data_IF_477436824161
#
_entry.id   IF_477436824161
#
_cell.length_a   1.000
_cell.length_b   1.000
_cell.length_c   1.000
_cell.angle_alpha   90.00
_cell.angle_beta   90.00
_cell.angle_gamma   90.00
#
_symmetry.space_group_name_H-M   'P 1'
#
loop_
_entity.id
_entity.type
_entity.pdbx_description
1 polymer ?
#
# COMPACT_ATOMS: atom_id res chain seq x y z
N UNK A 1 17.92 -20.81 -34.84
CA UNK A 1 16.66 -20.59 -34.96
C UNK A 1 16.16 -20.91 -33.26
N UNK A 2 16.06 -22.04 -32.94
CA UNK A 2 15.20 -21.74 -31.57
C UNK A 2 16.09 -21.25 -30.41
N UNK A 3 17.56 -20.90 -30.29
CA UNK A 3 18.21 -20.74 -29.68
C UNK A 3 18.32 -19.37 -30.16
N UNK A 4 18.41 -18.99 -30.82
CA UNK A 4 18.32 -17.00 -30.78
C UNK A 4 17.42 -16.71 -30.48
N UNK A 5 16.13 -16.88 -31.00
CA UNK A 5 14.59 -16.36 -30.00
C UNK A 5 14.75 -16.43 -28.90
N UNK A 6 15.16 -17.63 -28.32
CA UNK A 6 15.26 -17.70 -26.80
C UNK A 6 16.41 -16.80 -26.00
N UNK A 7 17.50 -16.56 -26.69
CA UNK A 7 18.56 -15.83 -26.51
C UNK A 7 17.73 -14.16 -26.81
N UNK A 8 16.96 -14.11 -27.53
CA UNK A 8 16.09 -12.66 -28.20
C UNK A 8 15.23 -12.46 -27.22
N UNK A 9 14.15 -13.19 -26.55
CA UNK A 9 13.53 -13.22 -25.40
C UNK A 9 14.23 -12.88 -23.85
N UNK A 10 14.97 -13.73 -23.35
CA UNK A 10 15.81 -13.51 -22.34
C UNK A 10 16.54 -11.73 -22.42
N UNK A 11 17.33 -11.25 -23.74
CA UNK A 11 17.61 -9.81 -24.30
C UNK A 11 16.22 -9.09 -23.40
N UNK A 12 15.15 -9.24 -24.03
CA UNK A 12 14.16 -8.26 -24.10
C UNK A 12 13.85 -8.51 -22.57
N UNK A 13 13.38 -9.42 -21.98
CA UNK A 13 13.41 -9.21 -20.30
C UNK A 13 14.29 -8.82 -19.85
N UNK A 14 15.59 -8.98 -20.12
CA UNK A 14 17.00 -8.21 -19.30
C UNK A 14 16.64 -6.72 -19.86
N UNK A 15 17.02 -6.42 -20.88
CA UNK A 15 16.98 -4.51 -21.25
C UNK A 15 15.74 -4.34 -21.13
N UNK A 16 14.63 -4.62 -20.78
CA UNK A 16 13.10 -4.23 -19.95
C UNK A 16 13.63 -3.84 -18.45
N UNK A 17 14.40 -4.97 -17.97
CA UNK A 17 14.47 -5.19 -16.35
C UNK A 17 15.72 -4.01 -16.25
N UNK A 18 16.88 -3.94 -17.27
CA UNK A 18 17.67 -2.97 -17.08
C UNK A 18 17.37 -1.56 -17.71
N UNK A 19 15.87 -1.06 -18.29
CA UNK A 19 16.05 0.08 -18.60
C UNK A 19 14.82 0.70 -17.16
N UNK A 20 14.36 -0.43 -16.54
CA UNK A 20 13.39 -0.13 -15.84
C UNK A 20 14.48 0.14 -14.12
N UNK A 21 15.41 -0.38 -14.48
CA UNK A 21 16.80 -0.62 -13.19
C UNK A 21 17.39 0.77 -13.23
N UNK A 22 17.52 1.27 -14.50
CA UNK A 22 18.55 1.93 -15.02
C UNK A 22 18.06 3.87 -15.48
N UNK A 23 16.82 3.97 -15.62
CA UNK A 23 16.19 5.42 -15.45
C UNK A 23 15.89 5.98 -14.13
N UNK A 24 15.92 5.43 -13.14
CA UNK A 24 15.87 6.11 -12.13
C UNK A 24 16.94 7.52 -11.88
N UNK A 25 18.35 7.51 -12.46
CA UNK A 25 19.37 8.08 -12.04
C UNK A 25 19.39 9.86 -12.93
N UNK A 26 18.65 9.95 -14.05
CA UNK A 26 18.44 11.26 -14.33
C UNK A 26 17.51 11.94 -13.58
N UNK A 27 17.95 12.58 -12.15
CA UNK A 27 16.97 14.14 -11.74
C UNK A 27 16.18 13.51 -10.13
N UNK A 28 16.64 12.05 -10.16
CA UNK A 28 15.86 11.86 -8.44
C UNK A 28 14.83 11.49 -8.06
N UNK A 29 13.82 10.52 -8.51
CA UNK A 29 12.66 10.33 -8.31
C UNK A 29 12.29 9.88 -6.76
N UNK A 30 11.07 10.26 -6.27
CA UNK A 30 11.02 9.45 -5.01
C UNK A 30 10.96 8.54 -5.03
N UNK A 31 10.89 7.82 -3.92
CA UNK A 31 10.97 6.18 -3.39
C UNK A 31 9.62 5.54 -4.35
N UNK A 32 8.78 6.46 -3.79
CA UNK A 32 7.28 5.66 -4.00
C UNK A 32 6.94 5.59 -5.63
N UNK A 33 7.56 6.68 -6.08
CA UNK A 33 7.54 6.51 -7.81
C UNK A 33 8.42 5.56 -8.06
N UNK A 34 9.47 5.45 -7.54
CA UNK A 34 10.25 3.78 -8.04
C UNK A 34 9.57 2.74 -7.77
N UNK A 35 8.77 2.65 -6.70
CA UNK A 35 8.18 1.47 -6.12
C UNK A 35 6.75 1.44 -7.27
N UNK A 36 6.39 2.41 -7.67
CA UNK A 36 5.27 2.32 -8.55
C UNK A 36 5.98 1.43 -9.71
N UNK A 37 6.96 1.92 -10.06
CA UNK A 37 7.78 1.92 -11.43
C UNK A 37 7.59 -0.06 -11.83
N UNK A 38 8.36 -1.05 -10.18
CA UNK A 38 8.46 -1.88 -10.32
C UNK A 38 7.19 -2.45 -10.05
N UNK A 39 6.20 -2.00 -9.33
CA UNK A 39 4.69 -2.75 -9.02
C UNK A 39 4.07 -2.75 -10.60
N UNK A 40 4.52 -1.82 -11.17
CA UNK A 40 3.30 -1.83 -12.57
C UNK A 40 4.44 -2.86 -13.86
N UNK A 41 5.58 -3.00 -13.19
CA UNK A 41 6.44 -4.03 -14.17
C UNK A 41 5.81 -4.80 -13.80
N UNK A 42 5.59 -5.58 -12.57
CA UNK A 42 5.48 -6.60 -12.11
C UNK A 42 4.05 -6.81 -12.62
N UNK A 43 3.17 -6.40 -12.69
CA UNK A 43 1.80 -5.99 -13.24
C UNK A 43 1.78 -6.89 -14.74
N UNK A 44 2.84 -5.83 -15.57
CA UNK A 44 2.81 -6.62 -16.81
C UNK A 44 3.68 -7.90 -17.16
N UNK A 45 4.99 -7.92 -16.39
CA UNK A 45 5.15 -9.28 -16.48
C UNK A 45 3.93 -10.47 -16.16
N UNK A 46 2.91 -10.44 -15.15
CA UNK A 46 2.19 -11.57 -14.78
C UNK A 46 1.38 -11.35 -15.59
N UNK A 47 0.42 -10.77 -16.24
CA UNK A 47 -0.24 -10.63 -17.41
C UNK A 47 0.18 -11.27 -18.40
N UNK A 48 1.15 -10.76 -19.43
CA UNK A 48 2.28 -11.79 -20.29
C UNK A 48 2.51 -12.85 -20.21
N UNK A 49 2.83 -13.20 -18.62
CA UNK A 49 2.82 -14.94 -18.56
C UNK A 49 1.71 -15.31 -18.79
N UNK A 50 0.69 -14.66 -18.07
CA UNK A 50 -0.75 -16.01 -18.83
C UNK A 50 -1.29 -15.56 -20.00
N UNK A 51 -0.68 -15.09 -20.82
CA UNK A 51 -0.99 -14.57 -21.89
C UNK A 51 -0.43 -15.12 -22.62
N UNK A 52 1.31 -15.74 -22.41
CA UNK A 52 1.81 -16.60 -22.85
C UNK A 52 1.76 -17.67 -23.33
N UNK A 53 1.37 -18.13 -22.25
CA UNK A 53 0.83 -19.35 -21.36
C UNK A 53 -0.17 -19.96 -22.12
N UNK A 54 -1.51 -19.11 -22.08
CA UNK A 54 -2.68 -19.74 -23.16
C UNK A 54 -2.19 -19.80 -24.65
N UNK A 55 -1.14 -18.76 -25.22
CA UNK A 55 -0.66 -19.45 -26.34
C UNK A 55 -0.22 -20.29 -26.62
N UNK A 56 0.57 -20.50 -25.82
CA UNK A 56 1.99 -21.62 -25.58
C UNK A 56 1.26 -23.34 -25.54
N UNK A 57 -0.59 -23.02 -25.21
CA UNK A 57 -1.57 -24.04 -25.58
C UNK A 57 -1.99 -24.30 -26.11
N UNK A 58 -2.58 -23.28 -26.92
CA UNK A 58 -3.03 -23.01 -28.26
C UNK A 58 -2.29 -23.40 -29.60
N UNK A 59 -1.01 -24.26 -29.07
CA UNK A 59 -0.15 -24.75 -30.77
C UNK A 59 0.64 -23.70 -30.62
N UNK A 60 1.15 -22.49 -29.70
CA UNK A 60 2.16 -21.66 -30.01
C UNK A 60 3.62 -22.09 -30.21
N UNK A 61 3.77 -23.27 -29.47
CA UNK A 61 5.07 -23.74 -29.24
C UNK A 61 5.57 -23.00 -28.08
N UNK A 62 7.33 -24.19 -27.93
CA UNK A 62 7.42 -24.13 -26.98
C UNK A 62 8.13 -22.67 -26.18
N UNK A 63 8.30 -21.43 -27.17
CA UNK A 63 8.99 -20.42 -27.34
C UNK A 63 7.99 -19.53 -26.04
N UNK A 64 6.77 -19.52 -27.01
CA UNK A 64 5.71 -18.86 -25.87
C UNK A 64 6.02 -19.37 -24.20
N UNK A 65 5.90 -20.86 -24.06
CA UNK A 65 6.09 -21.49 -22.58
C UNK A 65 7.85 -20.87 -21.93
N UNK A 66 8.95 -20.36 -22.78
CA UNK A 66 10.12 -20.11 -22.06
C UNK A 66 9.59 -18.78 -21.90
N UNK A 67 9.20 -18.07 -22.77
CA UNK A 67 8.99 -16.71 -22.28
C UNK A 67 7.83 -16.32 -21.07
N UNK A 68 6.86 -17.34 -21.10
CA UNK A 68 5.76 -17.31 -20.21
C UNK A 68 6.55 -17.36 -18.83
N UNK A 69 7.78 -18.31 -18.64
CA UNK A 69 8.46 -18.99 -17.69
C UNK A 69 9.21 -17.87 -17.10
N UNK A 70 9.76 -17.00 -17.82
CA UNK A 70 10.56 -16.15 -17.18
C UNK A 70 10.18 -15.17 -16.62
N UNK A 71 8.95 -14.71 -17.40
CA UNK A 71 7.86 -13.44 -17.11
C UNK A 71 7.64 -13.67 -15.81
N UNK A 72 6.63 -15.19 -15.43
CA UNK A 72 6.32 -15.95 -14.05
C UNK A 72 7.40 -15.47 -12.96
N UNK A 73 8.70 -15.52 -12.94
CA UNK A 73 9.54 -15.36 -11.96
C UNK A 73 10.12 -14.10 -11.63
N UNK A 74 10.14 -13.32 -13.03
CA UNK A 74 10.87 -12.34 -13.51
C UNK A 74 9.63 -10.70 -12.45
N UNK A 75 8.22 -11.56 -12.27
CA UNK A 75 7.26 -10.60 -11.95
C UNK A 75 7.34 -10.17 -9.97
N UNK A 76 7.28 -11.52 -9.18
CA UNK A 76 7.54 -11.48 -8.06
C UNK A 76 9.02 -10.94 -7.41
N UNK A 77 10.03 -10.92 -8.62
CA UNK A 77 11.38 -10.65 -8.35
C UNK A 77 11.31 -8.95 -8.46
N UNK A 78 10.62 -8.43 -9.29
CA UNK A 78 10.04 -7.11 -9.48
C UNK A 78 9.99 -6.60 -8.46
N UNK A 79 8.81 -7.31 -7.76
CA UNK A 79 7.80 -7.13 -6.66
C UNK A 79 8.95 -6.68 -5.38
N UNK A 80 9.60 -7.62 -5.40
CA UNK A 80 10.89 -7.95 -4.04
C UNK A 80 11.62 -6.43 -4.46
N UNK A 81 12.00 -6.02 -5.48
CA UNK A 81 13.18 -5.13 -5.66
C UNK A 81 12.05 -4.00 -5.00
N UNK A 82 10.70 -3.63 -5.77
CA UNK A 82 10.01 -2.32 -5.49
C UNK A 82 9.88 -2.58 -3.92
N UNK A 83 9.60 -3.76 -3.30
CA UNK A 83 9.63 -3.24 -2.09
C UNK A 83 11.22 -3.00 -0.99
N UNK A 84 12.22 -4.25 -1.87
CA UNK A 84 13.25 -2.58 -1.05
C UNK A 84 13.87 -1.28 -0.67
N UNK A 85 13.48 -1.29 -2.44
CA UNK A 85 13.43 0.24 -2.48
C UNK A 85 12.15 1.28 -1.16
N UNK A 86 11.26 0.67 -1.60
CA UNK A 86 10.35 1.31 -0.53
C UNK A 86 10.61 1.33 0.60
N UNK A 87 11.35 0.49 1.00
CA UNK A 87 12.41 0.31 2.39
C UNK A 87 13.68 1.76 3.03
N UNK A 88 13.89 2.09 1.80
CA UNK A 88 15.48 2.90 1.28
C UNK A 88 16.26 2.19 1.49
N UNK A 89 16.41 1.07 1.41
CA UNK A 89 17.41 0.04 1.19
C UNK A 89 18.21 0.21 -0.08
N UNK A 90 19.36 0.06 -0.50
CA UNK A 90 20.18 0.05 -1.67
C UNK A 90 19.44 -0.56 -2.32
N UNK A 91 18.92 -0.08 -3.56
CA UNK A 91 18.05 -1.22 -5.05
C UNK A 91 18.89 -2.27 -5.46
N UNK A 92 20.36 -1.94 -5.50
CA UNK A 92 21.31 -2.84 -6.21
C UNK A 92 21.25 -4.18 -5.61
N UNK A 93 21.59 -4.71 -4.87
CA UNK A 93 21.60 -5.76 -3.88
C UNK A 93 20.34 -6.77 -4.23
N UNK A 94 18.99 -6.19 -3.85
CA UNK A 94 18.06 -7.22 -3.99
C UNK A 94 17.87 -7.14 -5.32
N UNK A 95 18.38 -6.19 -6.56
CA UNK A 95 18.31 -6.05 -7.99
C UNK A 95 18.80 -6.99 -8.50
N UNK A 96 20.52 -7.25 -7.83
CA UNK A 96 21.14 -8.34 -8.20
C UNK A 96 20.91 -9.69 -8.13
N UNK A 97 20.23 -9.69 -7.12
CA UNK A 97 19.88 -11.25 -6.40
C UNK A 97 18.35 -11.85 -7.44
N UNK A 98 17.60 -10.57 -7.46
CA UNK A 98 16.42 -11.51 -8.89
C UNK A 98 16.76 -10.63 -9.84
N UNK A 99 17.47 -10.60 -10.55
CA UNK A 99 18.28 -10.65 -11.57
C UNK A 99 19.07 -11.93 -12.38
N UNK A 100 19.57 -12.52 -11.12
CA UNK A 100 20.90 -14.04 -10.87
C UNK A 100 19.47 -15.16 -10.78
N UNK A 101 18.21 -14.75 -10.06
CA UNK A 101 17.22 -15.73 -9.85
C UNK A 101 16.65 -15.94 -11.37
N UNK A 102 16.88 -14.53 -11.73
CA UNK A 102 15.47 -14.91 -13.40
C UNK A 102 16.63 -15.55 -14.12
N UNK A 103 17.81 -15.31 -14.08
CA UNK A 103 18.98 -15.96 -15.06
C UNK A 103 19.29 -17.31 -14.60
N UNK A 104 19.20 -17.60 -13.74
CA UNK A 104 19.17 -19.14 -13.31
C UNK A 104 18.31 -20.19 -13.90
N UNK A 105 17.19 -19.44 -13.70
CA UNK A 105 15.68 -19.97 -14.11
C UNK A 105 15.62 -20.19 -15.25
N UNK A 106 15.90 -18.97 -16.71
CA UNK A 106 16.06 -19.10 -18.04
C UNK A 106 17.06 -20.22 -18.68
N UNK A 107 17.87 -20.31 -17.89
CA UNK A 107 19.23 -21.27 -18.01
C UNK A 107 19.07 -22.47 -17.72
N UNK A 108 17.86 -22.89 -16.54
CA UNK A 108 17.30 -24.07 -16.43
C UNK A 108 16.44 -24.59 -17.19
N UNK A 109 15.71 -23.98 -17.61
CA UNK A 109 14.44 -24.00 -18.31
C UNK A 109 14.82 -24.28 -20.06
N UNK A 110 15.92 -23.50 -20.50
CA UNK A 110 16.45 -23.71 -21.96
C UNK A 110 17.87 -25.15 -21.97
N UNK A 111 17.82 -25.55 -20.95
CA UNK A 111 19.25 -26.72 -20.78
C UNK A 111 18.77 -27.58 -20.30
N UNK A 112 17.92 -28.28 -19.75
CA UNK A 112 17.01 -29.48 -19.31
C UNK A 112 15.78 -29.23 -19.73
N UNK A 113 15.54 -30.89 -20.59
CA UNK A 113 14.27 -31.83 -20.41
C UNK A 113 13.18 -31.19 -19.68
N UNK A 114 11.88 -31.80 -20.11
CA UNK A 114 10.87 -31.58 -18.85
C UNK A 114 11.06 -32.97 -18.68
N UNK A 115 10.16 -33.02 -17.44
CA UNK A 115 9.94 -32.30 -16.14
C UNK A 115 10.77 -31.44 -15.08
N UNK A 116 12.05 -31.85 -14.86
CA UNK A 116 12.90 -31.01 -14.02
C UNK A 116 12.59 -29.32 -13.93
N UNK A 117 12.53 -28.86 -15.37
CA UNK A 117 12.39 -27.23 -15.26
C UNK A 117 11.18 -26.54 -14.53
N UNK A 118 9.84 -27.22 -14.02
CA UNK A 118 9.02 -27.14 -13.64
C UNK A 118 8.89 -27.32 -12.19
N UNK A 119 9.79 -27.92 -11.21
CA UNK A 119 9.93 -28.22 -9.82
C UNK A 119 11.27 -27.07 -9.89
N UNK A 120 12.37 -26.46 -10.52
CA UNK A 120 13.25 -25.33 -10.20
C UNK A 120 12.77 -24.16 -10.80
N UNK A 121 11.30 -24.18 -11.00
CA UNK A 121 10.81 -22.65 -11.52
C UNK A 121 9.81 -22.63 -10.67
N UNK A 122 9.09 -23.70 -9.79
CA UNK A 122 8.17 -23.46 -8.90
C UNK A 122 8.87 -22.83 -7.36
N UNK A 123 10.32 -23.67 -7.13
CA UNK A 123 10.74 -23.17 -6.03
C UNK A 123 11.26 -22.23 -6.18
N UNK A 124 11.71 -21.58 -7.81
CA UNK A 124 12.34 -20.34 -7.62
C UNK A 124 11.28 -19.16 -7.29
N UNK A 125 9.87 -19.29 -7.95
CA UNK A 125 8.65 -18.26 -7.88
C UNK A 125 8.34 -18.42 -6.18
N UNK A 126 8.00 -19.38 -5.74
CA UNK A 126 8.08 -19.49 -3.82
C UNK A 126 8.99 -18.68 -3.12
N UNK A 127 10.30 -18.64 -3.65
CA UNK A 127 11.88 -18.37 -2.95
C UNK A 127 11.53 -16.60 -3.18
N UNK A 128 11.00 -15.93 -4.63
CA UNK A 128 11.04 -14.48 -4.80
C UNK A 128 9.28 -14.38 -3.81
N UNK A 129 8.52 -15.07 -3.86
CA UNK A 129 7.34 -14.98 -3.20
C UNK A 129 7.55 -14.86 -1.73
N UNK A 130 8.61 -15.30 -1.09
CA UNK A 130 8.82 -15.51 0.24
C UNK A 130 9.80 -14.54 0.81
N UNK A 131 10.58 -13.85 -0.28
CA UNK A 131 11.28 -12.61 -0.04
C UNK A 131 10.42 -11.30 -0.28
N UNK A 132 9.59 -11.46 -1.40
CA UNK A 132 8.73 -10.36 -1.44
C UNK A 132 7.60 -10.25 0.16
N UNK A 133 7.58 -11.42 0.88
CA UNK A 133 6.57 -11.85 2.26
C UNK A 133 7.71 -10.92 3.25
N UNK A 134 8.95 -11.30 3.14
CA UNK A 134 9.40 -10.62 4.08
C UNK A 134 10.02 -9.42 4.11
N UNK A 135 10.17 -8.92 2.73
CA UNK A 135 10.33 -7.40 2.47
C UNK A 135 8.84 -6.47 3.07
N UNK A 136 8.20 -6.75 2.52
CA UNK A 136 6.73 -6.55 3.16
C UNK A 136 6.58 -6.17 4.54
N UNK A 137 6.86 -6.94 5.06
CA UNK A 137 6.85 -7.21 6.88
C UNK A 137 8.28 -6.80 7.41
N UNK A 138 9.11 -6.33 6.63
CA UNK A 138 10.02 -5.43 7.54
C UNK A 138 10.25 -4.02 6.92
N UNK A 139 9.18 -3.50 6.07
CA UNK A 139 8.56 -2.21 5.82
C UNK A 139 8.48 -0.81 6.20
N UNK A 140 9.42 -0.23 6.89
CA UNK A 140 8.98 0.66 8.20
C UNK A 140 8.25 2.00 7.54
N UNK A 141 7.35 1.48 5.99
CA UNK A 141 6.10 2.23 5.59
C UNK A 141 5.27 2.39 6.22
N UNK A 142 4.30 3.57 6.60
CA UNK A 142 3.33 3.48 7.44
C UNK A 142 2.56 4.20 5.76
N UNK A 143 0.97 3.40 5.37
CA UNK A 143 0.58 2.60 6.46
C UNK A 143 0.65 1.02 6.46
N UNK A 144 0.61 0.52 7.38
CA UNK A 144 1.03 -0.83 7.50
C UNK A 144 0.44 -1.79 7.13
N UNK A 145 -1.16 -1.84 6.92
CA UNK A 145 -1.96 -2.48 6.18
C UNK A 145 -1.85 -3.05 5.05
N UNK A 146 -1.52 -2.37 3.91
CA UNK A 146 -1.73 -2.21 2.36
C UNK A 146 -0.51 -3.75 2.64
N UNK A 147 0.43 -3.20 3.43
CA UNK A 147 1.99 -4.30 3.30
C UNK A 147 1.63 -5.76 3.63
N UNK A 148 0.96 -5.71 4.79
CA UNK A 148 0.96 -7.00 5.54
C UNK A 148 -0.25 -7.72 4.58
N UNK A 149 -1.12 -7.15 3.83
CA UNK A 149 -2.08 -7.89 2.54
C UNK A 149 -1.03 -8.33 1.85
N UNK A 150 -0.31 -7.53 0.89
CA UNK A 150 0.95 -7.95 -0.10
C UNK A 150 1.61 -9.24 0.91
N UNK A 151 2.54 -9.22 2.17
CA UNK A 151 2.78 -10.05 2.62
C UNK A 151 1.97 -11.41 2.77
N UNK A 152 0.66 -11.26 3.40
CA UNK A 152 -0.12 -12.23 3.20
C UNK A 152 -0.38 -13.22 2.07
N UNK A 153 -0.39 -12.18 0.40
CA UNK A 153 -0.66 -12.95 -0.38
C UNK A 153 0.61 -13.50 -1.04
N UNK A 154 2.03 -12.69 -0.28
CA UNK A 154 2.68 -13.70 -1.12
C UNK A 154 3.60 -14.48 -0.52
N UNK A 155 3.50 -14.49 0.95
CA UNK A 155 3.48 -15.66 1.56
C UNK A 155 2.80 -17.06 1.26
N UNK A 156 1.06 -17.02 0.64
CA UNK A 156 0.25 -17.82 0.30
C UNK A 156 0.49 -17.82 -0.50
N UNK A 157 0.99 -17.48 -1.79
CA UNK A 157 1.23 -17.54 -3.26
C UNK A 157 2.73 -18.93 -3.05
N UNK A 158 3.48 -18.26 -2.18
CA UNK A 158 4.50 -19.12 -2.34
C UNK A 158 4.48 -20.44 -1.33
N UNK A 159 3.22 -20.71 -0.31
CA UNK A 159 2.85 -22.11 -0.19
C UNK A 159 2.23 -22.90 -1.08
N UNK A 160 1.25 -22.35 -1.91
CA UNK A 160 0.48 -22.82 -2.78
C UNK A 160 1.84 -23.33 -4.17
N UNK A 161 2.37 -22.67 -4.18
CA UNK A 161 4.05 -23.55 -5.11
C UNK A 161 4.18 -24.07 -4.54
N UNK A 162 4.56 -24.20 -3.77
CA UNK A 162 5.34 -24.95 -2.95
C UNK A 162 5.04 -26.76 -3.02
N UNK A 163 3.15 -26.55 -2.60
CA UNK A 163 2.27 -27.11 -2.68
C UNK A 163 2.04 -28.09 -3.72
N UNK A 164 1.84 -26.87 -5.00
CA UNK A 164 1.84 -27.10 -5.94
C UNK A 164 3.09 -28.21 -6.52
N UNK A 165 4.09 -27.97 -6.39
CA UNK A 165 5.29 -28.70 -6.85
C UNK A 165 5.69 -29.84 -5.70
N UNK A 166 5.02 -30.47 -4.82
CA UNK A 166 5.02 -31.63 -3.66
C UNK A 166 4.20 -32.58 -4.45
N UNK A 167 3.16 -32.43 -4.78
CA UNK A 167 1.89 -32.82 -5.93
C UNK A 167 2.31 -33.47 -6.74
N UNK A 168 3.00 -32.72 -7.39
CA UNK A 168 3.72 -32.92 -9.24
C UNK A 168 4.93 -34.26 -8.69
N UNK A 169 6.12 -34.01 -7.62
CA UNK A 169 6.51 -34.77 -7.39
C UNK A 169 6.04 -36.14 -6.86
N UNK A 170 4.82 -36.24 -6.23
CA UNK A 170 4.29 -37.20 -5.10
C UNK A 170 2.89 -38.35 -6.58
N UNK A 171 2.28 -37.53 -7.60
CA UNK A 171 1.49 -37.82 -8.26
C UNK A 171 2.26 -38.15 -9.89
N UNK A 172 3.35 -37.44 -10.08
CA UNK A 172 3.86 -38.08 -11.59
C UNK A 172 3.56 -36.84 -12.17
N UNK A 173 4.23 -35.99 -12.75
CA UNK A 173 4.55 -35.06 -13.69
C UNK A 173 4.34 -34.97 -15.32
N UNK A 174 3.26 -36.44 -15.42
CA UNK A 174 3.16 -36.75 -16.87
C UNK A 174 2.06 -36.60 -17.03
N UNK A 175 1.02 -36.70 -15.99
CA UNK A 175 -0.70 -37.09 -16.27
C UNK A 175 -1.35 -36.00 -16.48
N UNK A 176 -2.03 -35.98 -17.71
CA UNK A 176 -2.37 -34.87 -18.78
C UNK A 176 -3.26 -33.97 -17.40
N UNK A 177 -4.67 -35.39 -16.39
CA UNK A 177 -5.48 -34.80 -15.21
C UNK A 177 -5.00 -34.21 -14.49
N UNK A 178 -4.01 -34.40 -13.62
CA UNK A 178 -2.91 -32.98 -12.88
C UNK A 178 -2.59 -31.97 -13.94
N UNK A 179 -1.94 -32.33 -14.85
CA UNK A 179 -1.51 -30.47 -15.08
C UNK A 179 -2.51 -29.53 -15.39
N UNK A 180 -3.80 -30.55 -16.01
CA UNK A 180 -4.84 -29.37 -16.20
C UNK A 180 -5.36 -29.03 -15.03
N UNK A 181 -5.64 -29.96 -14.07
CA UNK A 181 -6.92 -29.65 -12.82
C UNK A 181 -5.94 -28.98 -11.73
N UNK A 182 -4.83 -29.16 -12.11
CA UNK A 182 -3.97 -28.75 -10.46
C UNK A 182 -2.85 -27.50 -10.90
N UNK A 183 -2.11 -27.55 -12.22
CA UNK A 183 -0.83 -26.86 -12.61
C UNK A 183 -1.13 -25.61 -13.46
N UNK A 184 -2.56 -25.81 -13.96
CA UNK A 184 -2.84 -24.85 -15.43
C UNK A 184 -3.91 -23.84 -14.56
N UNK A 185 -5.00 -24.19 -15.01
CA UNK A 185 -6.45 -23.21 -14.21
C UNK A 185 -6.00 -22.62 -13.30
N UNK A 186 -5.73 -23.39 -11.86
CA UNK A 186 -6.01 -23.22 -10.52
C UNK A 186 -4.49 -22.00 -10.54
N UNK A 187 -3.71 -22.29 -11.56
CA UNK A 187 -2.47 -21.39 -10.98
C UNK A 187 -2.61 -19.95 -11.61
N UNK A 188 -3.45 -20.01 -13.02
CA UNK A 188 -3.80 -18.74 -13.73
C UNK A 188 -4.60 -17.75 -12.93
N UNK A 189 -5.82 -18.56 -12.18
CA UNK A 189 -6.69 -17.93 -11.60
C UNK A 189 -6.21 -17.26 -10.28
N UNK A 190 -5.14 -18.23 -9.33
CA UNK A 190 -4.51 -17.82 -8.19
C UNK A 190 -3.60 -16.56 -8.68
N UNK A 191 -2.44 -17.13 -9.90
CA UNK A 191 -1.77 -16.04 -10.18
C UNK A 191 -2.28 -14.44 -10.40
N UNK A 192 -3.33 -14.25 -11.25
CA UNK A 192 -4.03 -12.95 -11.60
C UNK A 192 -5.04 -12.48 -9.87
N UNK A 193 -5.45 -13.17 -9.18
CA UNK A 193 -6.27 -12.98 -8.17
C UNK A 193 -4.37 -12.25 -7.17
N UNK A 194 -4.07 -12.99 -7.03
CA UNK A 194 -3.07 -12.12 -6.21
C UNK A 194 -2.09 -11.03 -6.59
N UNK A 195 -1.51 -10.84 -8.35
CA UNK A 195 -1.53 -9.89 -8.50
C UNK A 195 -2.01 -8.66 -8.84
N UNK A 196 -3.54 -8.73 -9.10
CA UNK A 196 -4.52 -7.94 -8.54
C UNK A 196 -5.09 -7.47 -7.15
N UNK A 197 -4.37 -8.06 -6.22
CA UNK A 197 -4.55 -7.65 -5.23
C UNK A 197 -3.50 -6.85 -4.44
N UNK A 198 -2.25 -7.47 -4.91
CA UNK A 198 -0.92 -6.65 -5.15
C UNK A 198 -0.71 -4.86 -5.86
N UNK A 199 -1.60 -5.54 -6.54
CA UNK A 199 -1.87 -3.81 -7.69
C UNK A 199 -2.72 -2.69 -6.82
N UNK A 200 -3.71 -3.48 -6.15
CA UNK A 200 -5.11 -2.85 -5.80
C UNK A 200 -4.49 -2.44 -4.18
N UNK A 201 -3.24 -3.22 -3.58
CA UNK A 201 -2.31 -2.71 -2.44
C UNK A 201 -1.87 -1.14 -2.59
N UNK A 202 -0.93 -1.80 -4.07
CA UNK A 202 -0.53 -0.28 -4.00
C UNK A 202 -1.23 0.76 -4.64
N UNK A 203 -1.96 1.12 -5.02
CA UNK A 203 -3.06 1.84 -5.17
C UNK A 203 -3.35 2.63 -3.74
N UNK A 204 -4.05 1.53 -2.77
CA UNK A 204 -4.39 1.89 -1.45
C UNK A 204 -3.04 2.58 -0.42
N UNK A 205 -2.02 2.36 -1.04
CA UNK A 205 -1.02 2.69 -0.13
C UNK A 205 -0.49 4.38 -0.90
N UNK A 206 -0.73 4.07 -2.09
CA UNK A 206 -0.54 5.69 -2.92
C UNK A 206 -1.68 7.07 -2.12
N UNK A 207 -3.21 5.93 -2.23
CA UNK A 207 -4.30 7.15 -1.58
C UNK A 207 -4.21 7.25 -0.06
N UNK A 208 -3.70 6.26 0.67
CA UNK A 208 -3.30 6.47 2.36
C UNK A 208 -2.06 7.22 2.74
N UNK A 209 -1.36 7.24 1.90
CA UNK A 209 -0.23 8.35 1.94
C UNK A 209 -0.39 9.71 1.53
N UNK A 210 -1.52 9.96 0.29
CA UNK A 210 -1.68 11.13 0.05
C UNK A 210 -2.65 12.00 1.19
N UNK A 211 -3.35 10.55 1.72
CA UNK A 211 -4.25 11.76 3.14
C UNK A 211 -3.41 11.31 4.61
N UNK A 212 -2.38 10.99 4.35
CA UNK A 212 -1.58 10.99 5.48
C UNK A 212 -0.60 12.40 5.65
N UNK A 213 -0.03 12.91 3.93
CA UNK A 213 0.47 13.74 4.07
C UNK A 213 -0.27 14.97 3.44
N UNK A 214 -2.11 14.74 3.47
CA UNK A 214 -2.69 16.21 3.68
C UNK A 214 -3.11 16.45 4.77
N UNK A 215 -3.03 15.70 5.93
CA UNK A 215 -2.98 15.72 7.22
C UNK A 215 -1.86 16.00 8.60
N UNK A 216 -0.54 16.23 7.44
CA UNK A 216 0.90 16.22 8.04
C UNK A 216 0.76 17.49 7.42
N UNK A 217 0.05 18.13 6.64
CA UNK A 217 0.28 19.31 5.72
C UNK A 217 -0.79 20.83 6.49
N UNK A 218 -2.02 19.94 6.95
CA UNK A 218 -2.48 21.06 7.87
C UNK A 218 -1.58 21.19 9.18
N UNK A 219 -0.70 22.85 8.90
CA UNK A 219 -0.35 23.70 9.75
C UNK A 219 -0.81 23.02 11.15
N UNK A 220 -0.34 22.54 12.42
CA UNK A 220 -1.15 22.79 13.78
C UNK A 220 -1.86 23.63 13.96
N UNK A 221 -2.94 23.84 14.17
CA UNK A 221 -4.23 24.59 14.15
C UNK A 221 -3.68 24.79 15.70
N UNK A 222 -3.97 26.24 15.78
CA UNK A 222 -4.11 26.78 17.51
C UNK A 222 -5.95 26.46 17.89
N UNK A 223 -5.97 25.59 18.99
CA UNK A 223 -7.18 25.28 18.98
C UNK A 223 -7.81 26.67 20.32
N UNK A 224 -8.31 27.32 19.85
CA UNK A 224 -9.13 28.40 20.06
C UNK A 224 -10.52 27.40 21.19
N UNK A 225 -10.96 27.70 22.72
CA UNK A 225 -12.03 27.12 23.33
C UNK A 225 -12.53 28.47 23.87
N UNK A 226 -13.75 27.74 24.55
CA UNK A 226 -14.34 28.95 25.21
C UNK A 226 -13.87 27.98 27.06
N UNK A 227 -13.08 28.69 27.51
CA UNK A 227 -12.72 28.72 28.93
C UNK A 227 -13.41 28.58 30.25
N UNK A 228 -12.79 27.66 30.86
CA UNK A 228 -13.67 27.06 32.16
C UNK A 228 -15.20 27.16 32.03
N UNK A 229 -15.30 25.99 31.12
CA UNK A 229 -16.50 25.50 30.42
C UNK A 229 -17.78 25.37 32.36
N UNK A 230 -17.37 24.90 32.96
CA UNK A 230 -18.16 25.21 34.81
C UNK A 230 -18.78 25.96 34.81
N UNK A 231 -17.72 27.20 34.71
CA UNK A 231 -17.96 28.64 35.69
C UNK A 231 -18.65 29.06 34.44
N UNK A 232 -18.43 29.76 32.80
CA UNK A 232 -19.38 29.94 32.14
C UNK A 232 -20.67 29.29 32.05
N UNK A 233 -21.12 27.75 32.23
CA UNK A 233 -22.03 27.31 32.38
C UNK A 233 -23.27 28.06 33.26
N UNK A 234 -22.19 27.75 34.48
CA UNK A 234 -22.69 28.71 35.88
C UNK A 234 -23.08 30.04 36.13
N UNK A 235 -22.55 30.64 34.89
CA UNK A 235 -22.48 32.47 34.61
C UNK A 235 -23.37 32.62 33.74
N UNK A 236 -23.86 32.03 32.12
CA UNK A 236 -24.24 32.50 31.54
C UNK A 236 -25.29 31.04 31.39
N UNK A 237 -25.72 30.17 31.66
CA UNK A 237 -26.37 28.85 31.86
C UNK A 237 -25.79 28.17 30.63
N UNK A 238 -26.29 27.01 30.54
CA UNK A 238 -25.93 25.81 29.46
C UNK A 238 -26.12 26.33 28.06
N UNK A 239 -27.67 26.69 27.65
CA UNK A 239 -28.17 26.80 26.44
C UNK A 239 -27.39 27.94 25.78
N UNK A 240 -27.09 29.19 26.78
CA UNK A 240 -26.13 30.51 26.00
C UNK A 240 -24.53 30.27 25.57
N UNK A 241 -23.91 29.22 26.41
CA UNK A 241 -22.66 28.83 26.32
C UNK A 241 -22.78 27.78 25.22
N UNK A 242 -23.52 26.55 25.12
CA UNK A 242 -23.62 25.78 23.24
C UNK A 242 -23.45 26.92 22.81
N UNK A 243 -24.63 27.87 22.59
CA UNK A 243 -24.86 28.66 21.35
C UNK A 243 -23.27 29.78 21.33
N UNK A 244 -22.63 30.18 21.93
CA UNK A 244 -21.53 30.45 21.68
C UNK A 244 -20.83 30.05 21.33
N UNK A 245 -20.46 28.84 21.58
CA UNK A 245 -19.50 27.34 20.44
C UNK A 245 -19.97 27.52 19.10
N UNK A 246 -21.37 27.41 19.11
CA UNK A 246 -21.93 27.40 17.53
C UNK A 246 -21.40 28.60 16.84
N UNK A 247 -21.54 29.69 17.52
CA UNK A 247 -21.10 31.40 17.05
C UNK A 247 -19.69 31.20 16.74
N UNK A 248 -18.75 30.67 18.09
CA UNK A 248 -17.14 30.77 17.72
C UNK A 248 -17.26 29.83 16.20
N UNK A 249 -17.77 28.53 16.00
CA UNK A 249 -17.33 27.39 15.03
C UNK A 249 -18.29 28.68 13.79
N UNK A 250 -19.48 29.25 13.51
CA UNK A 250 -19.51 29.66 12.18
C UNK A 250 -18.53 31.04 12.23
N UNK A 251 -18.20 31.96 13.33
CA UNK A 251 -17.06 32.78 12.82
C UNK A 251 -16.18 32.56 12.68
N UNK A 252 -15.49 31.30 12.86
CA UNK A 252 -14.02 30.24 12.82
C UNK A 252 -13.79 30.01 10.61
N UNK A 253 -15.46 29.56 10.42
CA UNK A 253 -15.08 29.22 9.28
C UNK A 253 -15.57 30.71 8.04
N UNK A 254 -15.78 31.11 8.91
CA UNK A 254 -16.18 32.89 7.73
C UNK A 254 -14.61 33.29 7.22
N UNK A 255 -13.70 32.88 8.70
CA UNK A 255 -11.86 33.63 8.29
C UNK A 255 -11.16 32.44 7.96
N UNK A 256 -11.76 30.90 8.30
CA UNK A 256 -10.78 29.67 7.95
C UNK A 256 -11.77 28.60 7.24
N UNK A 257 -11.78 28.49 5.83
CA UNK A 257 -12.66 27.67 5.33
C UNK A 257 -12.10 26.36 5.89
N UNK A 258 -11.35 25.90 6.27
CA UNK A 258 -10.70 24.86 6.69
C UNK A 258 -10.80 24.47 8.03
N UNK A 259 -11.98 25.54 9.10
CA UNK A 259 -12.05 25.58 10.75
C UNK A 259 -12.60 23.94 10.66
N UNK A 260 -12.18 23.88 12.21
CA UNK A 260 -12.79 22.08 12.26
C UNK A 260 -13.56 22.59 13.77
N UNK A 261 -14.77 22.13 13.83
CA UNK A 261 -15.42 22.59 15.15
C UNK A 261 -14.78 20.83 16.27
N UNK A 262 -14.56 21.45 17.36
CA UNK A 262 -14.16 20.56 18.62
C UNK A 262 -15.22 20.52 19.67
N UNK A 263 -15.32 19.62 20.68
CA UNK A 263 -16.20 19.69 21.44
C UNK A 263 -15.43 21.42 22.30
N UNK A 264 -16.36 22.13 22.82
CA UNK A 264 -16.37 23.17 23.67
C UNK A 264 -15.72 24.45 22.56
N UNK A 265 -14.90 24.20 21.17
CA UNK A 265 -14.52 25.29 20.86
C UNK A 265 -14.08 24.85 19.06
N UNK A 266 -13.02 25.80 18.69
CA UNK A 266 -13.00 25.50 17.07
C UNK A 266 -11.00 25.75 16.83
N UNK A 267 -10.72 24.64 15.76
CA UNK A 267 -9.32 24.73 15.61
C UNK A 267 -9.07 25.04 14.51
N UNK A 268 -8.21 26.48 14.65
CA UNK A 268 -8.12 27.50 13.12
C UNK A 268 -6.72 27.61 12.85
N UNK A 269 -6.37 27.66 11.57
CA UNK A 269 -4.77 28.40 11.12
C UNK A 269 -4.61 29.90 11.16
N UNK A 270 -5.33 30.86 12.24
CA UNK A 270 -4.89 32.20 11.62
C UNK A 270 -3.94 32.67 12.85
N UNK A 271 -3.01 33.64 12.04
CA UNK A 271 -2.40 34.85 12.88
C UNK A 271 -3.10 35.70 14.29
N UNK A 272 -2.52 34.94 15.46
CA UNK A 272 -3.19 35.48 16.45
C UNK A 272 -4.60 34.73 17.05
N UNK A 273 -4.80 33.78 17.11
CA UNK A 273 -6.16 32.85 16.88
C UNK A 273 -7.32 33.56 17.69
N UNK A 274 -7.16 33.51 18.77
CA UNK A 274 -8.11 34.23 20.04
C UNK A 274 -8.25 36.05 19.99
N UNK A 275 -7.16 36.60 19.58
CA UNK A 275 -7.32 37.97 19.20
C UNK A 275 -8.40 38.02 17.78
N UNK A 276 -8.41 37.90 17.05
CA UNK A 276 -8.95 37.96 15.28
C UNK A 276 -10.53 37.15 15.09
N UNK A 277 -10.34 35.98 16.16
CA UNK A 277 -11.79 35.27 16.30
C UNK A 277 -12.59 35.98 17.31
N UNK A 278 -12.00 36.64 18.45
CA UNK A 278 -12.71 37.77 19.28
C UNK A 278 -13.13 39.00 18.87
N UNK A 279 -12.01 39.34 18.04
CA UNK A 279 -12.67 40.98 17.21
C UNK A 279 -14.25 40.00 15.97
N UNK A 280 -13.70 39.07 15.05
CA UNK A 280 -14.65 38.90 14.50
C UNK A 280 -16.47 38.33 15.24
N UNK A 281 -15.96 37.92 16.38
CA UNK A 281 -17.37 37.36 17.29
C UNK A 281 -18.24 38.73 17.65
N UNK A 282 -17.36 39.55 18.18
CA UNK A 282 -17.75 40.64 18.69
C UNK A 282 -18.67 41.16 17.43
N UNK A 283 -18.06 41.82 16.46
CA UNK A 283 -18.95 42.40 15.08
C UNK A 283 -20.22 41.46 14.54
N UNK A 284 -19.87 39.90 14.72
CA UNK A 284 -21.00 39.82 13.81
C UNK A 284 -21.94 39.03 14.29
N UNK A 285 -21.38 38.65 15.92
CA UNK A 285 -22.52 38.24 16.71
C UNK A 285 -23.05 38.77 18.04
N UNK A 286 -22.57 40.33 18.10
CA UNK A 286 -22.80 40.90 19.80
C UNK A 286 -22.17 40.70 20.43
N UNK A 287 -21.00 39.50 20.76
CA UNK A 287 -20.75 38.95 22.07
C UNK A 287 -20.09 40.78 22.67
N UNK A 288 -20.45 40.35 24.28
CA UNK A 288 -19.74 41.05 25.45
C UNK A 288 -18.53 40.94 25.31
N UNK A 289 -17.49 42.43 25.94
CA UNK A 289 -16.36 41.96 26.72
C UNK A 289 -16.05 40.65 27.61
N UNK A 290 -17.18 40.26 28.37
CA UNK A 290 -16.62 39.27 29.26
C UNK A 290 -16.86 37.65 28.35
N UNK A 291 -17.50 37.59 27.29
CA UNK A 291 -18.19 36.25 26.79
C UNK A 291 -16.64 36.21 25.49
N UNK A 292 -15.70 37.87 25.29
CA UNK A 292 -14.75 37.11 24.57
C UNK A 292 -13.86 36.83 25.35
N UNK A 293 -13.52 37.85 26.51
CA UNK A 293 -12.95 36.84 27.84
C UNK A 293 -12.15 35.73 28.08
N UNK A 294 -13.68 35.05 27.73
CA UNK A 294 -13.71 33.20 28.09
C UNK A 294 -13.14 32.89 26.49
N UNK A 295 -12.90 33.39 26.03
CA UNK A 295 -11.63 32.62 24.59
C UNK A 295 -10.58 32.47 25.47
N UNK A 296 -9.84 30.99 25.18
CA UNK A 296 -8.50 30.94 25.48
C UNK A 296 -7.96 30.03 24.44
N UNK A 297 -6.88 30.46 23.83
CA UNK A 297 -5.64 29.39 23.31
C UNK A 297 -5.59 28.08 24.43
N UNK A 298 -6.03 27.17 23.89
CA UNK A 298 -5.78 25.81 24.71
C UNK A 298 -4.49 25.43 24.10
N UNK A 299 -3.46 24.75 25.18
CA UNK A 299 -2.09 24.69 24.98
C UNK A 299 -2.21 23.83 23.53
N UNK A 300 -0.63 24.48 22.05
CA UNK A 300 -1.22 23.95 20.96
C UNK A 300 -0.81 22.56 20.90
N UNK A 301 -1.88 22.03 20.51
CA UNK A 301 -2.63 20.67 20.23
C UNK A 301 -0.78 19.61 19.29
N UNK A 302 -0.04 20.11 19.08
CA UNK A 302 1.52 19.77 18.81
C UNK A 302 2.09 18.95 19.67
N UNK A 303 1.45 18.62 20.64
CA UNK A 303 1.91 17.88 22.10
C UNK A 303 1.31 16.95 22.52
N UNK A 304 -0.65 16.72 22.08
CA UNK A 304 -0.96 16.02 22.51
C UNK A 304 -1.93 15.69 21.31
N UNK A 305 -1.76 14.76 20.48
CA UNK A 305 -2.25 14.16 19.33
C UNK A 305 -3.41 13.41 20.76
N UNK A 306 -4.54 13.82 20.67
CA UNK A 306 -5.92 13.14 21.14
C UNK A 306 -5.76 11.98 20.23
N UNK A 307 -6.15 11.06 20.13
CA UNK A 307 -6.48 9.85 19.60
C UNK A 307 -7.80 10.13 19.06
N UNK A 308 -8.25 10.48 17.82
CA UNK A 308 -9.61 10.00 16.77
C UNK A 308 -10.49 9.02 17.56
N UNK A 309 -11.37 9.86 18.72
CA UNK A 309 -12.16 8.59 19.36
C UNK A 309 -13.06 7.95 18.23
N UNK A 310 -12.01 6.59 17.73
CA UNK A 310 -12.95 6.45 16.89
C UNK A 310 -14.32 5.55 17.37
N UNK A 311 -15.56 5.83 17.29
CA UNK A 311 -17.06 5.68 17.43
C UNK A 311 -16.83 3.73 18.42
N UNK A 312 -16.79 4.01 19.48
CA UNK A 312 -16.93 2.76 20.25
C UNK A 312 -18.08 1.68 19.83
N UNK A 313 -18.12 0.91 19.28
CA UNK A 313 -19.33 -0.24 19.34
C UNK A 313 -19.99 -0.06 20.93
N UNK A 314 -21.33 0.17 20.77
CA UNK A 314 -22.00 -0.07 22.07
C UNK A 314 -21.06 -1.68 22.53
N UNK A 315 -21.12 -1.53 23.75
CA UNK A 315 -20.99 -2.90 24.14
C UNK A 315 -22.37 -3.71 24.68
N UNK A 316 -21.83 -4.83 23.99
CA UNK A 316 -22.72 -5.54 23.98
C UNK A 316 -22.96 -6.55 25.64
N UNK A 317 -24.56 -5.67 25.76
CA UNK A 317 -24.96 -6.40 27.11
C UNK A 317 -24.82 -8.10 26.53
N UNK A 318 -24.41 -8.78 27.80
CA UNK A 318 -23.90 -10.48 27.93
C UNK A 318 -25.09 -10.57 28.80
N UNK A 319 -26.15 -11.14 28.34
CA UNK A 319 -26.91 -11.61 29.71
C UNK A 319 -26.84 -12.79 30.59
N UNK A 320 -27.26 -12.38 31.98
CA UNK A 320 -27.30 -13.01 32.71
C UNK A 320 -27.09 -14.63 32.71
N UNK A 321 -26.25 -15.30 33.66
CA UNK A 321 -26.12 -16.68 33.27
C UNK A 321 -27.21 -16.56 34.46
N UNK A 322 -28.14 -17.73 34.22
CA UNK A 322 -29.56 -18.65 34.94
C UNK A 322 -28.46 -19.51 35.38
#
# INVERSE_FOLDING_TARGET
MALSVTLLAISIAVVASVLLVAIPHLGGPSTMRLFLRFTLAFLVCAVSACVLYVISRAGGGVVFQIVGDTAMVLAPSLLFVGLCVLTERRALEPGVLAFALTVAVAVVSTTVPQPTPLAVKGVAVAVACTACAWAALRAPAEPTRPLLVIAIVSAGYAVYSIVRMLIGVGAGWDSATVLAGFFFVPAMITGVVAAAVVTACAGWLIVARARLDAARRRSAGTLVVVGDWRLATAAYGQERVRMLVVQLQAAARDLDPNAVGVPRGVEVVLPSPVATLGARVRDAYGWNPDEVALLSDAVPTGTVRLPILRSSRPPRVRPPRT
#
